data_IF_339511199499
#
_entry.id   IF_339511199499
#
_cell.length_a   1.000
_cell.length_b   1.000
_cell.length_c   1.000
_cell.angle_alpha   90.00
_cell.angle_beta   90.00
_cell.angle_gamma   90.00
#
_symmetry.space_group_name_H-M   'P 1'
#
loop_
_entity.id
_entity.type
_entity.pdbx_description
1 polymer ?
#
# COMPACT_ATOMS: atom_id res chain seq x y z
N UNK A 1 -59.06 -45.39 19.54
CA UNK A 1 -58.58 -44.19 19.75
C UNK A 1 -57.46 -44.09 20.09
N UNK A 2 -56.89 -43.52 18.51
CA UNK A 2 -55.38 -43.25 17.81
C UNK A 2 -54.93 -41.90 18.48
N UNK A 3 -53.78 -41.58 18.70
CA UNK A 3 -53.47 -40.39 18.95
C UNK A 3 -52.57 -39.72 17.63
N UNK A 4 -53.43 -38.47 17.51
CA UNK A 4 -52.58 -37.73 16.17
C UNK A 4 -51.12 -37.34 16.27
N UNK A 5 -49.97 -38.00 15.82
CA UNK A 5 -48.87 -37.22 15.99
C UNK A 5 -48.95 -36.03 14.79
N UNK A 6 -48.14 -34.87 15.26
CA UNK A 6 -48.56 -33.53 14.57
C UNK A 6 -46.65 -33.60 14.44
N UNK A 7 -46.28 -33.47 13.08
CA UNK A 7 -44.90 -33.27 12.44
C UNK A 7 -45.11 -31.67 12.44
N UNK A 8 -43.66 -31.26 13.34
CA UNK A 8 -43.38 -30.14 13.41
C UNK A 8 -42.57 -30.18 12.22
N UNK A 9 -42.47 -29.41 11.00
CA UNK A 9 -41.72 -29.14 10.02
C UNK A 9 -40.62 -27.68 9.97
N UNK A 10 -39.73 -28.33 10.80
CA UNK A 10 -38.45 -27.19 11.41
C UNK A 10 -38.32 -26.80 9.96
N UNK A 11 -37.91 -25.72 9.48
CA UNK A 11 -37.86 -24.74 8.63
C UNK A 11 -36.35 -24.02 9.52
N UNK A 12 -34.98 -24.70 8.53
CA UNK A 12 -34.10 -24.10 8.84
C UNK A 12 -33.69 -23.42 7.63
N UNK A 13 -33.76 -22.17 8.33
CA UNK A 13 -33.01 -20.69 7.95
C UNK A 13 -31.48 -20.82 7.69
N UNK A 14 -30.77 -21.00 6.79
CA UNK A 14 -29.70 -20.64 6.30
C UNK A 14 -29.28 -19.33 5.54
N UNK A 15 -28.78 -18.77 7.13
CA UNK A 15 -27.77 -17.43 6.93
C UNK A 15 -26.88 -18.07 6.40
N UNK A 16 -27.33 -17.19 5.09
CA UNK A 16 -25.88 -16.71 4.35
C UNK A 16 -24.67 -15.34 4.69
N UNK A 17 -23.79 -16.34 5.05
CA UNK A 17 -23.05 -15.18 6.11
C UNK A 17 -22.10 -14.64 4.76
N UNK A 18 -22.52 -13.63 4.06
CA UNK A 18 -21.61 -13.26 2.90
C UNK A 18 -20.36 -12.71 4.07
N UNK A 19 -19.21 -13.41 4.07
CA UNK A 19 -17.94 -12.83 4.61
C UNK A 19 -17.43 -11.50 3.24
N UNK A 20 -17.96 -10.03 4.26
CA UNK A 20 -17.04 -9.05 3.57
C UNK A 20 -15.14 -9.67 3.45
N UNK A 21 -15.02 -9.86 2.11
CA UNK A 21 -13.68 -10.17 2.07
C UNK A 21 -12.90 -8.56 1.78
N UNK A 22 -12.46 -7.87 3.07
CA UNK A 22 -11.85 -6.49 2.52
C UNK A 22 -10.76 -7.00 1.90
N UNK A 23 -10.64 -6.50 0.79
CA UNK A 23 -9.17 -6.43 -0.41
C UNK A 23 -8.56 -5.83 0.27
N UNK A 24 -7.16 -6.58 0.88
CA UNK A 24 -6.48 -6.03 1.68
C UNK A 24 -5.48 -5.22 0.46
N UNK A 25 -5.73 -4.33 0.85
CA UNK A 25 -5.09 -3.07 -0.04
C UNK A 25 -3.15 -3.34 -0.26
N UNK A 26 -3.42 -3.93 -1.56
CA UNK A 26 -1.96 -4.55 -2.09
C UNK A 26 -0.83 -3.62 -1.38
N UNK A 27 0.14 -3.63 -0.38
CA UNK A 27 1.17 -2.54 0.29
C UNK A 27 2.47 -2.91 -0.56
N UNK A 28 3.27 -1.68 -0.22
CA UNK A 28 4.63 -1.63 -0.56
C UNK A 28 5.33 -3.00 -0.31
N UNK A 29 6.16 -4.05 -0.40
CA UNK A 29 7.22 -4.85 -0.03
C UNK A 29 8.01 -4.23 0.49
N UNK A 30 8.55 -4.46 2.08
CA UNK A 30 9.33 -3.84 2.57
C UNK A 30 8.78 -2.30 3.49
N UNK A 31 7.57 -1.90 3.12
CA UNK A 31 6.97 -1.24 3.61
C UNK A 31 6.79 -1.42 5.76
N UNK A 32 7.06 -0.76 6.35
CA UNK A 32 6.78 -0.75 7.82
C UNK A 32 5.76 0.66 8.30
N UNK A 33 4.56 0.40 8.37
CA UNK A 33 4.17 1.44 9.18
C UNK A 33 4.06 2.11 9.84
N UNK A 34 4.81 3.12 10.47
CA UNK A 34 5.21 3.83 11.84
C UNK A 34 4.27 4.41 12.27
N UNK A 35 2.87 5.41 11.68
CA UNK A 35 1.90 6.35 12.26
C UNK A 35 1.00 6.39 11.21
N UNK A 36 -0.07 6.52 11.67
CA UNK A 36 -1.23 6.61 10.99
C UNK A 36 -2.43 7.48 11.74
N UNK A 37 -3.01 8.69 11.13
CA UNK A 37 -3.98 9.33 12.40
C UNK A 37 -5.02 9.99 10.50
N UNK A 38 -6.03 10.66 11.22
CA UNK A 38 -6.70 11.19 10.41
C UNK A 38 -6.50 12.61 10.08
N UNK A 39 -6.68 13.34 8.74
CA UNK A 39 -5.86 15.21 8.64
C UNK A 39 -7.05 15.76 9.57
N UNK A 40 -6.70 16.39 10.51
CA UNK A 40 -7.31 17.17 10.66
C UNK A 40 -7.68 18.54 10.03
N UNK A 41 -9.10 18.98 9.85
CA UNK A 41 -9.38 19.71 9.08
C UNK A 41 -9.10 19.87 7.64
N UNK A 42 -9.48 18.28 7.14
CA UNK A 42 -9.90 17.85 5.86
C UNK A 42 -10.36 16.24 6.19
N UNK A 43 -12.08 16.40 6.11
CA UNK A 43 -12.44 15.21 6.23
C UNK A 43 -12.34 14.06 5.11
N UNK A 44 -12.15 13.10 5.53
CA UNK A 44 -11.95 11.88 4.55
C UNK A 44 -10.45 11.49 3.99
N UNK A 45 -9.38 12.16 4.52
CA UNK A 45 -8.37 11.97 4.49
C UNK A 45 -7.26 11.91 5.75
N UNK A 46 -5.99 10.76 5.73
CA UNK A 46 -5.36 10.44 6.27
C UNK A 46 -4.26 11.09 6.12
N UNK A 47 -2.66 10.86 7.33
CA UNK A 47 -1.58 10.51 7.31
C UNK A 47 -1.24 9.30 7.49
N UNK A 48 -0.17 8.90 6.66
CA UNK A 48 0.31 7.60 6.96
C UNK A 48 1.64 7.58 6.71
N UNK A 49 2.82 7.93 7.95
CA UNK A 49 4.33 7.86 7.89
C UNK A 49 4.78 5.94 7.73
N UNK A 50 5.72 5.99 6.65
CA UNK A 50 6.29 4.48 6.97
C UNK A 50 7.83 4.53 6.83
N UNK A 51 8.67 3.33 6.65
CA UNK A 51 10.01 3.24 6.83
C UNK A 51 9.59 2.84 5.43
N UNK A 52 10.34 2.36 4.27
CA UNK A 52 10.44 1.36 3.45
C UNK A 52 11.89 0.94 2.97
N UNK A 53 12.24 -0.09 3.05
CA UNK A 53 13.16 -0.61 2.77
C UNK A 53 13.06 -1.61 1.08
N UNK A 54 13.83 -1.53 0.28
CA UNK A 54 14.16 -2.13 -0.88
C UNK A 54 15.27 -2.93 -1.26
N UNK A 55 15.54 -4.07 -0.97
CA UNK A 55 17.30 -4.57 -0.72
C UNK A 55 17.44 -4.91 -2.47
N UNK A 56 18.73 -5.36 -2.71
CA UNK A 56 19.34 -5.24 -4.19
C UNK A 56 18.61 -6.64 -4.85
N UNK A 57 18.14 -5.92 -6.14
CA UNK A 57 17.11 -7.21 -6.92
C UNK A 57 15.60 -6.91 -6.35
N UNK A 58 15.09 -6.33 -5.64
CA UNK A 58 14.22 -5.47 -5.48
C UNK A 58 13.65 -4.40 -6.50
N UNK A 59 12.46 -4.51 -7.47
CA UNK A 59 11.51 -3.69 -7.97
C UNK A 59 10.66 -2.74 -7.40
N UNK A 60 11.02 -1.42 -7.33
CA UNK A 60 10.05 -0.12 -6.84
C UNK A 60 9.13 -0.73 -8.61
N UNK A 61 7.74 -1.36 -8.50
CA UNK A 61 6.66 -1.47 -9.11
C UNK A 61 6.14 0.21 -9.47
N UNK A 62 5.83 0.21 -10.85
CA UNK A 62 5.29 1.38 -11.13
C UNK A 62 3.95 1.53 -10.44
N UNK A 63 3.35 2.85 -9.74
CA UNK A 63 2.36 2.71 -8.85
C UNK A 63 2.31 4.29 -8.86
N UNK A 64 0.90 4.45 -8.05
CA UNK A 64 0.35 5.91 -8.16
C UNK A 64 -0.08 5.50 -6.55
N UNK A 65 -0.35 7.21 -5.79
CA UNK A 65 -1.13 7.43 -4.74
C UNK A 65 -2.52 8.45 -5.10
N UNK A 66 -3.69 8.02 -4.17
CA UNK A 66 -4.56 8.89 -3.93
C UNK A 66 -4.39 10.35 -3.13
N UNK A 67 -3.26 10.57 -3.32
CA UNK A 67 -3.18 11.54 -2.17
C UNK A 67 -1.66 12.33 -2.83
N UNK A 68 -0.97 12.52 -2.10
CA UNK A 68 0.41 13.37 -1.74
C UNK A 68 1.32 12.63 -0.94
N UNK A 69 2.75 11.89 -1.42
CA UNK A 69 3.35 11.35 -1.23
C UNK A 69 4.93 12.37 -1.20
N UNK A 70 5.00 12.79 0.40
CA UNK A 70 5.99 12.93 0.66
C UNK A 70 7.50 12.55 1.59
N UNK A 71 8.75 12.68 1.10
CA UNK A 71 9.46 11.79 1.42
C UNK A 71 10.95 12.55 1.33
N UNK A 72 12.16 11.44 1.92
CA UNK A 72 13.28 11.60 2.15
C UNK A 72 13.86 10.38 2.13
N UNK A 73 15.54 10.56 1.25
CA UNK A 73 15.85 9.39 1.17
C UNK A 73 16.93 9.25 2.50
N UNK A 74 16.89 7.82 3.13
CA UNK A 74 17.56 7.67 4.93
C UNK A 74 19.06 7.11 4.07
N UNK A 75 18.88 6.13 3.08
CA UNK A 75 20.38 5.42 2.65
C UNK A 75 19.91 5.18 1.29
N UNK A 76 20.75 6.05 0.81
CA UNK A 76 20.95 5.52 -0.69
C UNK A 76 21.68 4.12 -1.05
N UNK A 77 21.03 4.51 -2.26
CA UNK A 77 21.34 2.87 -3.35
C UNK A 77 21.28 3.28 -4.83
N UNK A 78 22.24 2.45 -5.74
CA UNK A 78 22.22 2.50 -7.22
C UNK A 78 20.38 1.83 -7.71
N UNK A 79 20.06 2.65 -8.74
CA UNK A 79 18.91 1.94 -9.10
C UNK A 79 18.96 1.73 -10.57
N UNK A 80 18.22 1.54 -11.24
CA UNK A 80 18.15 1.39 -12.65
C UNK A 80 16.45 1.05 -13.37
N UNK A 81 16.17 1.75 -14.00
CA UNK A 81 15.15 1.86 -14.91
C UNK A 81 15.43 0.91 -16.18
N UNK A 82 14.43 0.41 -16.74
CA UNK A 82 14.04 -0.75 -17.89
C UNK A 82 15.00 0.19 -19.37
N UNK A 83 16.35 -0.34 -19.88
CA UNK A 83 16.87 0.11 -20.71
C UNK A 83 17.67 1.39 -20.73
N UNK A 84 17.73 2.13 -19.44
CA UNK A 84 19.23 2.87 -18.95
C UNK A 84 20.05 2.28 -18.44
N UNK A 85 20.65 3.13 -17.99
CA UNK A 85 22.18 3.06 -17.20
C UNK A 85 21.58 2.85 -15.68
N UNK A 86 22.58 2.63 -14.99
CA UNK A 86 22.31 2.56 -13.23
C UNK A 86 22.47 4.20 -12.94
N UNK A 87 21.83 5.06 -11.69
CA UNK A 87 22.07 5.63 -11.72
C UNK A 87 21.92 5.53 -10.15
N UNK A 88 22.72 6.63 -9.12
CA UNK A 88 22.37 6.67 -7.73
C UNK A 88 21.69 7.54 -6.85
N UNK A 89 20.60 7.09 -6.37
CA UNK A 89 19.94 8.02 -5.24
C UNK A 89 20.12 8.41 -4.30
N UNK A 90 21.08 9.58 -4.08
CA UNK A 90 21.85 10.10 -3.13
C UNK A 90 21.03 9.84 -1.50
N UNK A 91 21.14 9.23 -0.56
CA UNK A 91 21.01 9.59 0.65
C UNK A 91 20.76 10.87 0.80
N UNK A 92 19.53 11.53 1.70
CA UNK A 92 19.06 13.47 1.95
C UNK A 92 18.43 13.51 0.66
N UNK A 93 18.29 12.96 -0.34
CA UNK A 93 17.41 13.57 -1.17
C UNK A 93 16.23 13.54 -0.95
N UNK A 94 15.39 14.39 -1.24
CA UNK A 94 13.79 15.06 -0.93
C UNK A 94 13.14 13.79 -1.91
N UNK A 95 12.19 13.52 -2.34
CA UNK A 95 10.46 13.22 -2.43
C UNK A 95 9.72 13.50 -2.34
N UNK A 96 8.84 13.90 -3.77
CA UNK A 96 7.73 14.83 -3.63
C UNK A 96 7.20 13.53 -5.02
N UNK A 97 5.73 13.00 -4.83
CA UNK A 97 5.06 12.48 -5.60
C UNK A 97 3.50 12.91 -5.13
N UNK A 98 3.02 13.76 -6.95
CA UNK A 98 1.71 14.01 -6.59
C UNK A 98 0.55 13.15 -6.60
N UNK A 99 -0.23 13.42 -6.62
CA UNK A 99 -1.70 12.65 -6.87
C UNK A 99 -2.09 12.19 -7.62
N UNK A 100 -1.92 10.66 -8.01
CA UNK A 100 -2.11 9.99 -9.43
C UNK A 100 -1.33 10.11 -10.44
N UNK A 101 -0.24 10.61 -10.02
CA UNK A 101 1.09 10.90 -11.04
C UNK A 101 2.00 9.50 -10.50
N UNK A 102 1.87 8.60 -11.98
CA UNK A 102 2.74 7.51 -12.12
C UNK A 102 3.99 7.51 -11.22
N UNK A 103 4.79 6.85 -10.93
CA UNK A 103 6.16 6.76 -10.63
C UNK A 103 6.79 5.22 -9.77
N UNK A 104 8.18 5.33 -9.58
CA UNK A 104 8.46 3.94 -9.42
C UNK A 104 9.32 3.32 -10.90
N UNK A 105 8.72 2.21 -11.09
CA UNK A 105 9.66 1.00 -12.20
C UNK A 105 10.91 1.39 -12.36
N UNK A 106 11.50 0.87 -11.66
CA UNK A 106 12.84 0.97 -11.29
C UNK A 106 13.36 -0.47 -10.38
N UNK A 107 14.83 -0.74 -10.76
CA UNK A 107 15.14 -1.87 -9.94
C UNK A 107 16.24 -1.10 -9.11
N UNK A 108 15.80 -2.08 -7.86
CA UNK A 108 17.81 -1.63 -6.95
C UNK A 108 18.58 -2.63 -7.55
N UNK A 109 20.17 -1.69 -7.53
CA UNK A 109 20.76 -2.63 -8.09
C UNK A 109 22.21 -2.44 -7.25
N UNK A 110 23.20 -3.40 -7.90
CA UNK A 110 24.61 -2.98 -6.68
C UNK A 110 24.27 -3.58 -5.45
N UNK A 111 25.07 -3.67 -4.38
CA UNK A 111 25.32 -4.07 -3.09
C UNK A 111 24.59 -3.56 -1.51
N UNK A 112 24.07 -2.64 -1.93
CA UNK A 112 22.85 -1.43 -0.83
C UNK A 112 21.87 -1.23 -1.10
N UNK A 113 21.08 -1.45 0.36
CA UNK A 113 19.48 -1.33 -0.10
C UNK A 113 19.06 0.15 -0.15
N UNK A 114 18.24 0.63 -0.44
CA UNK A 114 17.47 2.04 -0.66
C UNK A 114 16.63 1.92 0.61
N UNK A 115 16.59 3.09 1.26
CA UNK A 115 16.20 3.21 2.56
C UNK A 115 15.09 4.56 2.21
N UNK A 116 13.84 4.79 2.44
CA UNK A 116 13.27 5.53 2.54
C UNK A 116 12.28 6.10 3.57
N UNK A 117 12.61 7.12 4.24
CA UNK A 117 11.05 8.00 5.01
C UNK A 117 10.56 8.38 4.32
N UNK A 118 8.88 7.70 4.49
CA UNK A 118 7.72 8.66 3.59
C UNK A 118 6.57 9.07 4.35
N UNK A 119 5.99 9.97 3.91
CA UNK A 119 5.12 10.38 4.33
C UNK A 119 3.88 10.67 3.42
N UNK A 120 2.44 10.01 3.52
CA UNK A 120 1.31 9.95 2.88
C UNK A 120 0.29 11.15 3.70
N UNK A 121 -0.26 11.78 2.25
CA UNK A 121 -1.39 12.53 2.57
C UNK A 121 -2.63 12.49 1.78
N UNK A 122 -3.13 11.41 1.90
CA UNK A 122 -4.40 10.14 1.25
C UNK A 122 -5.57 10.24 1.67
N UNK A 123 -6.62 9.54 0.64
CA UNK A 123 -7.81 9.46 0.77
C UNK A 123 -7.76 8.42 1.73
N UNK A 124 -8.86 8.30 2.83
CA UNK A 124 -8.72 7.52 3.56
C UNK A 124 -9.52 6.40 3.32
N UNK A 125 -9.48 5.04 3.45
CA UNK A 125 -9.90 3.53 3.10
C UNK A 125 -10.04 3.78 1.43
N UNK A 126 -8.54 4.24 0.68
CA UNK A 126 -7.95 4.08 -0.59
C UNK A 126 -7.33 3.18 -0.71
N UNK A 127 -6.47 2.14 -1.35
CA UNK A 127 -5.25 1.46 -1.48
C UNK A 127 -4.16 2.98 -1.30
N UNK A 128 -3.05 2.57 -0.18
CA UNK A 128 -2.03 3.73 -0.63
C UNK A 128 -1.04 3.28 -1.22
N UNK A 129 -1.14 2.17 -2.65
CA UNK A 129 -0.70 1.89 -3.77
C UNK A 129 -1.56 1.21 -4.45
N UNK A 130 -1.88 2.32 -5.74
CA UNK A 130 -2.37 1.59 -7.02
C UNK A 130 -1.50 1.55 -8.20
N UNK A 131 -1.18 -0.02 -8.02
CA UNK A 131 -0.47 -0.74 -9.34
C UNK A 131 -0.82 -0.47 -10.76
N UNK A 132 0.11 0.41 -11.56
CA UNK A 132 -0.03 0.13 -12.58
C UNK A 132 0.55 -0.94 -13.33
N UNK A 133 -0.41 -1.63 -14.47
CA UNK A 133 -0.07 -2.98 -15.09
C UNK A 133 0.80 -2.42 -16.61
#
# INVERSE_FOLDING_TARGET
MQPIRLLLKGTACFALFAGLISATAQDSPGRAEMKRADLSGAPGMEVVSSIVEFKPGDEVARHSHHGVESGYILQGAKVQYPGKEAITLEAGAPILNLRDVVHGGYKVVGDKSLKLFTVHVVDKGKPLYEYVK
#
